data_IF_289945052319
#
_entry.id   IF_289945052319
#
_cell.length_a   1.000
_cell.length_b   1.000
_cell.length_c   1.000
_cell.angle_alpha   90.00
_cell.angle_beta   90.00
_cell.angle_gamma   90.00
#
_symmetry.space_group_name_H-M   'P 1'
#
loop_
_entity.id
_entity.type
_entity.pdbx_description
1 polymer ?
#
# COMPACT_ATOMS: atom_id res chain seq x y z
N UNK A 1 4.74 -9.97 14.15
CA UNK A 1 5.10 -10.53 12.79
C UNK A 1 5.40 -10.02 11.44
N UNK A 2 6.25 -10.57 10.92
CA UNK A 2 6.93 -10.33 9.66
C UNK A 2 6.64 -9.63 8.60
N UNK A 3 6.54 -8.86 7.61
CA UNK A 3 5.60 -8.58 6.38
C UNK A 3 6.69 -8.83 5.28
N UNK A 4 6.69 -10.48 4.70
CA UNK A 4 7.56 -10.98 4.03
C UNK A 4 7.18 -10.41 2.36
N UNK A 5 6.32 -10.03 2.26
CA UNK A 5 5.68 -9.07 0.99
C UNK A 5 6.91 -7.90 0.96
N UNK A 6 7.11 -6.92 1.72
CA UNK A 6 7.55 -5.67 1.86
C UNK A 6 8.98 -5.63 1.82
N UNK A 7 9.47 -6.86 2.38
CA UNK A 7 10.53 -7.49 2.78
C UNK A 7 11.66 -7.98 1.61
N UNK A 8 10.92 -8.61 0.85
CA UNK A 8 11.39 -9.05 -0.72
C UNK A 8 11.16 -7.83 -1.62
N UNK A 9 10.65 -7.12 -1.46
CA UNK A 9 10.23 -5.60 -2.34
C UNK A 9 11.40 -4.75 -2.03
N UNK A 10 11.94 -4.36 -0.42
CA UNK A 10 12.65 -3.48 -0.07
C UNK A 10 14.20 -3.77 0.52
N UNK A 11 14.62 -5.06 0.44
CA UNK A 11 15.56 -5.30 1.01
C UNK A 11 16.67 -5.91 -0.76
N UNK A 12 16.05 -5.83 -1.09
CA UNK A 12 16.86 -5.92 -2.83
C UNK A 12 17.51 -4.24 -3.59
N UNK A 13 16.56 -3.52 -2.87
CA UNK A 13 16.69 -2.00 -3.43
C UNK A 13 18.20 -1.44 -2.60
N UNK A 14 18.81 -0.90 -3.44
CA UNK A 14 20.18 0.24 -3.08
C UNK A 14 19.32 1.20 -1.90
N UNK A 15 20.47 1.93 -1.27
CA UNK A 15 20.26 2.87 -0.06
C UNK A 15 19.29 4.34 -0.79
N UNK A 16 20.06 4.47 -2.22
CA UNK A 16 19.14 5.52 -2.60
C UNK A 16 17.82 4.99 -3.52
N UNK A 17 17.61 3.86 -3.29
CA UNK A 17 16.31 3.66 -3.92
C UNK A 17 15.39 3.78 -2.75
N UNK A 18 16.29 2.68 -1.76
CA UNK A 18 15.19 2.86 -0.26
C UNK A 18 14.82 4.90 -0.14
N UNK A 19 15.15 5.38 -0.25
CA UNK A 19 15.07 6.71 0.58
C UNK A 19 14.01 7.29 -0.50
N UNK A 20 13.94 6.94 -1.64
CA UNK A 20 13.30 7.63 -2.81
C UNK A 20 11.83 6.86 -2.95
N UNK A 21 11.95 5.44 -2.41
CA UNK A 21 10.82 4.87 -2.10
C UNK A 21 10.47 5.66 -0.75
N UNK A 22 10.58 5.49 0.38
CA UNK A 22 10.21 6.07 1.48
C UNK A 22 9.48 6.83 1.33
N UNK A 23 10.26 8.08 0.45
CA UNK A 23 10.07 9.81 0.84
C UNK A 23 8.92 9.96 -0.13
N UNK A 24 8.80 8.58 -1.59
CA UNK A 24 7.70 8.61 -2.06
C UNK A 24 6.29 7.94 -1.52
N UNK A 25 6.44 7.17 -0.65
CA UNK A 25 5.44 6.80 0.32
C UNK A 25 4.94 7.50 1.69
N UNK A 26 5.63 8.85 1.76
CA UNK A 26 5.81 9.98 2.86
C UNK A 26 5.92 9.67 4.10
N UNK A 27 7.33 8.61 4.36
CA UNK A 27 7.83 7.84 5.32
C UNK A 27 9.24 7.98 5.24
N UNK A 28 9.96 7.52 6.32
CA UNK A 28 11.36 7.14 6.27
C UNK A 28 11.84 6.00 6.06
N UNK A 29 13.19 5.45 5.79
CA UNK A 29 13.52 4.52 5.55
C UNK A 29 13.43 3.84 7.14
N UNK A 30 14.02 4.33 8.09
CA UNK A 30 13.56 3.50 9.45
C UNK A 30 12.07 3.10 9.87
N UNK A 31 11.52 4.48 9.83
CA UNK A 31 9.53 3.56 9.83
C UNK A 31 9.19 2.51 9.27
N UNK A 32 9.91 2.53 7.85
CA UNK A 32 9.78 1.50 6.38
C UNK A 32 10.19 0.02 7.03
N UNK A 33 11.49 0.07 8.14
CA UNK A 33 12.26 -1.21 8.58
C UNK A 33 11.26 -1.67 9.87
N UNK A 34 10.66 -0.82 10.56
CA UNK A 34 9.65 -0.60 11.80
C UNK A 34 8.47 -1.42 11.60
N UNK A 35 7.69 -1.23 10.24
CA UNK A 35 6.61 -2.02 9.66
C UNK A 35 6.75 -3.34 9.16
N UNK A 36 8.30 -3.03 8.89
CA UNK A 36 8.76 -4.50 8.00
C UNK A 36 9.15 -5.85 8.94
N UNK A 37 9.70 -5.57 10.24
CA UNK A 37 9.58 -6.31 11.23
C UNK A 37 8.70 -6.75 12.57
N UNK A 38 6.98 -5.69 12.16
CA UNK A 38 6.15 -6.05 12.98
C UNK A 38 6.48 -5.71 14.37
N UNK A 39 7.25 -4.23 14.40
CA UNK A 39 7.26 -3.72 15.39
C UNK A 39 6.19 -2.41 15.66
N UNK A 40 6.08 -2.04 14.46
CA UNK A 40 4.79 -0.91 14.28
C UNK A 40 3.74 -1.28 13.42
N UNK A 41 2.41 -1.49 13.64
CA UNK A 41 1.84 -1.52 12.59
C UNK A 41 1.46 -0.56 11.24
N UNK A 42 1.46 -0.60 9.76
CA UNK A 42 1.09 0.00 9.01
C UNK A 42 -0.59 0.86 9.50
N UNK A 43 0.09 2.27 9.19
CA UNK A 43 -1.73 2.70 8.92
C UNK A 43 -2.45 2.56 7.66
N UNK A 44 -3.28 2.56 6.98
CA UNK A 44 -3.55 2.42 5.85
C UNK A 44 -3.89 3.82 4.62
N UNK A 45 -3.32 4.49 5.23
CA UNK A 45 -3.19 5.57 4.15
C UNK A 45 -1.45 5.55 3.72
N UNK A 46 -0.67 4.84 4.63
CA UNK A 46 0.76 4.16 4.24
C UNK A 46 1.05 3.16 3.38
N UNK A 47 -0.29 2.39 3.97
CA UNK A 47 -0.51 1.13 3.28
C UNK A 47 -0.63 0.57 1.66
N UNK A 48 -1.74 1.88 1.73
CA UNK A 48 -2.02 2.20 0.40
C UNK A 48 -1.32 3.40 -0.64
N UNK A 49 -0.17 4.17 -0.03
CA UNK A 49 1.04 4.47 -0.41
C UNK A 49 1.74 3.85 -1.24
N UNK A 50 2.20 2.64 -0.29
CA UNK A 50 3.43 1.49 -0.34
C UNK A 50 2.84 0.42 -1.31
N UNK A 51 1.52 -0.26 -1.83
CA UNK A 51 0.66 -0.47 -2.64
C UNK A 51 1.26 -0.07 -4.18
N UNK A 52 0.82 1.50 -3.90
CA UNK A 52 0.78 2.27 -5.19
C UNK A 52 2.02 2.38 -5.29
N UNK A 53 2.81 2.88 -5.00
CA UNK A 53 4.62 3.12 -5.20
C UNK A 53 5.35 1.52 -5.79
N UNK A 54 4.69 0.70 -4.61
CA UNK A 54 5.28 -0.62 -5.39
C UNK A 54 4.65 -1.31 -6.39
N UNK A 55 3.64 -0.57 -6.88
CA UNK A 55 2.85 -1.30 -8.43
C UNK A 55 2.20 -2.07 -7.99
N UNK A 56 1.51 -2.48 -6.95
CA UNK A 56 0.81 -3.84 -6.27
C UNK A 56 1.78 -5.19 -5.98
N UNK A 57 3.41 -4.76 -5.94
CA UNK A 57 4.10 -5.69 -5.18
C UNK A 57 3.91 -6.01 -4.04
N UNK A 58 3.52 -5.15 -2.83
CA UNK A 58 3.18 -4.76 -1.89
C UNK A 58 1.51 -4.37 -1.24
N UNK A 59 0.98 -5.43 -1.59
CA UNK A 59 -0.08 -5.35 -1.29
C UNK A 59 -0.50 -4.73 0.12
N UNK A 60 -1.66 -3.58 0.14
CA UNK A 60 -2.19 -3.06 1.52
C UNK A 60 -2.65 -4.04 2.38
N UNK A 61 -3.05 -4.89 2.42
CA UNK A 61 -4.16 -5.84 2.77
C UNK A 61 -2.67 -6.97 3.74
N UNK A 62 -1.50 -7.02 3.03
CA UNK A 62 -0.33 -7.63 3.99
C UNK A 62 0.00 -6.45 4.66
N UNK A 63 0.16 -5.30 4.56
CA UNK A 63 0.52 -4.33 5.53
C UNK A 63 -0.37 -3.88 6.76
N UNK A 64 -1.90 -3.99 6.58
CA UNK A 64 -2.70 -3.63 7.39
C UNK A 64 -3.68 -4.40 7.48
N UNK A 65 -3.80 -5.50 7.70
CA UNK A 65 -4.56 -6.76 8.01
C UNK A 65 -5.94 -6.35 8.64
N UNK A 66 -5.69 -5.33 9.70
CA UNK A 66 -7.10 -4.88 10.42
C UNK A 66 -8.25 -3.99 9.99
N UNK A 67 -7.74 -3.47 8.49
CA UNK A 67 -8.63 -3.05 7.53
C UNK A 67 -9.14 -3.88 6.32
N UNK A 68 -10.43 -3.93 6.56
CA UNK A 68 -11.42 -4.14 5.23
C UNK A 68 -11.10 -3.70 3.92
N UNK A 69 -10.22 -3.49 3.02
CA UNK A 69 -9.65 -2.84 1.61
C UNK A 69 -10.79 -3.61 0.93
N UNK A 70 -11.12 -5.20 1.07
CA UNK A 70 -12.32 -5.53 0.14
C UNK A 70 -13.44 -4.84 0.32
N UNK A 71 -14.17 -4.47 1.22
CA UNK A 71 -14.89 -3.92 1.51
C UNK A 71 -15.15 -2.47 1.15
N UNK A 72 -14.06 -1.58 1.20
CA UNK A 72 -13.81 -0.45 0.49
C UNK A 72 -13.68 -0.12 -1.25
N UNK A 73 -12.88 -1.28 -1.26
CA UNK A 73 -13.24 -1.70 -3.09
C UNK A 73 -14.46 -1.81 -3.48
N UNK A 74 -15.17 -2.37 -3.14
CA UNK A 74 -17.16 -2.76 -3.21
C UNK A 74 -18.49 -1.70 -3.17
N UNK A 75 -17.22 -0.19 -2.42
CA UNK A 75 -18.28 0.83 -2.56
C UNK A 75 -18.09 1.58 -3.82
N UNK A 76 -17.44 1.11 -4.22
CA UNK A 76 -17.27 2.26 -5.61
C UNK A 76 -18.41 2.24 -6.06
N UNK A 77 -18.73 4.06 -5.65
CA UNK A 77 -20.16 3.97 -6.35
C UNK A 77 -20.32 3.61 -7.93
N UNK A 78 -20.92 2.25 -8.08
CA UNK A 78 -21.60 2.31 -9.75
C UNK A 78 -22.54 3.36 -9.75
N UNK A 79 -21.87 4.24 -10.72
CA UNK A 79 -22.87 5.30 -11.61
C UNK A 79 -23.93 4.72 -11.89
N UNK A 80 -24.86 4.39 -11.98
CA UNK A 80 -25.76 3.61 -13.00
C UNK A 80 -25.34 4.56 -14.21
N UNK A 81 -25.24 3.65 -15.31
CA UNK A 81 -24.97 4.16 -16.12
C UNK A 81 -26.13 4.64 -16.94
N UNK A 82 -26.34 6.05 -17.14
CA UNK A 82 -27.37 7.33 -18.16
C UNK A 82 -27.91 6.62 -18.87
N UNK A 83 -28.90 5.91 -19.10
CA UNK A 83 -29.33 5.27 -20.31
C UNK A 83 -29.44 6.53 -21.18
N UNK A 84 -28.20 7.04 -21.99
CA UNK A 84 -28.73 8.03 -23.01
C UNK A 84 -29.96 7.88 -24.33
N UNK A 85 -30.58 8.90 -23.85
CA UNK A 85 -31.87 8.40 -24.71
C UNK A 85 -32.05 9.14 -25.81
N UNK A 86 -31.17 8.53 -26.76
CA UNK A 86 -30.87 8.29 -28.36
C UNK A 86 -32.41 8.08 -28.92
N UNK A 87 -33.17 9.16 -29.93
CA UNK A 87 -33.76 9.29 -30.69
C UNK A 87 -35.66 8.92 -30.39
#
# INVERSE_FOLDING_TARGET
>A
MHIQTLKDFFLPLNDEERESFATSCGTTIGQTLQIMYGNRNCNPALAIAIDRESKGAVPCESLCPDVDFQYLRNLTPTIPEEKSCHQ
#
